data_IF_470114001882
#
_entry.id   IF_470114001882
#
_cell.length_a   1.000
_cell.length_b   1.000
_cell.length_c   1.000
_cell.angle_alpha   90.00
_cell.angle_beta   90.00
_cell.angle_gamma   90.00
#
_symmetry.space_group_name_H-M   'P 1'
#
loop_
_entity.id
_entity.type
_entity.pdbx_description
1 polymer ?
#
# COMPACT_ATOMS: atom_id res chain seq x y z
N UNK A 1 43.63 -11.85 2.87
CA UNK A 1 43.52 -11.07 2.03
C UNK A 1 42.55 -10.98 0.76
N UNK A 2 42.07 -9.94 0.48
CA UNK A 2 41.15 -9.95 -0.83
C UNK A 2 42.08 -9.74 -1.86
N UNK A 3 41.78 -10.64 -3.57
CA UNK A 3 42.48 -10.37 -4.52
C UNK A 3 42.49 -8.99 -4.85
N UNK A 4 43.46 -8.59 -5.57
CA UNK A 4 43.57 -6.95 -6.31
C UNK A 4 42.46 -7.29 -7.53
N UNK A 5 42.17 -7.83 -7.80
CA UNK A 5 41.38 -8.15 -9.31
C UNK A 5 39.94 -7.96 -9.08
N UNK A 6 39.17 -8.01 -9.92
CA UNK A 6 37.35 -8.11 -9.28
C UNK A 6 36.99 -9.52 -9.33
N UNK A 7 36.19 -9.49 -8.49
CA UNK A 7 36.35 -11.26 -8.11
C UNK A 7 34.50 -11.56 -8.49
N UNK A 8 34.39 -12.66 -9.04
CA UNK A 8 32.88 -13.55 -9.49
C UNK A 8 32.31 -13.52 -8.62
N UNK A 9 33.58 -14.73 -7.86
CA UNK A 9 32.69 -15.62 -6.87
C UNK A 9 33.93 -16.32 -6.23
N UNK A 10 33.74 -16.50 -4.67
CA UNK A 10 34.79 -17.33 -3.80
C UNK A 10 34.18 -18.80 -3.58
N UNK A 11 34.96 -19.73 -3.96
CA UNK A 11 34.12 -21.43 -3.48
C UNK A 11 35.64 -22.14 -3.10
N UNK A 12 35.06 -23.27 -2.27
CA UNK A 12 36.50 -24.27 -2.11
C UNK A 12 35.85 -25.21 -2.19
N UNK A 13 37.25 -26.42 -2.32
CA UNK A 13 36.57 -28.06 -2.54
C UNK A 13 37.36 -28.33 -1.25
N UNK A 14 36.38 -28.93 -0.83
CA UNK A 14 36.80 -30.38 0.38
C UNK A 14 37.00 -31.49 -0.23
N UNK A 15 37.82 -32.16 0.36
CA UNK A 15 38.47 -33.74 -0.14
C UNK A 15 37.32 -34.62 1.26
N UNK A 16 37.20 -35.78 1.08
CA UNK A 16 36.68 -36.94 1.77
C UNK A 16 37.63 -37.89 1.32
N UNK A 17 38.28 -38.46 2.08
CA UNK A 17 39.02 -40.28 2.01
C UNK A 17 40.50 -40.02 1.44
N UNK A 18 41.16 -38.57 1.06
CA UNK A 18 42.11 -38.31 0.18
C UNK A 18 42.93 -36.69 0.55
N UNK A 19 44.25 -36.39 0.30
CA UNK A 19 44.75 -35.20 0.66
C UNK A 19 45.64 -34.65 -0.45
N UNK A 20 46.52 -33.43 -0.60
CA UNK A 20 46.71 -32.84 -1.78
C UNK A 20 48.06 -33.48 -2.19
N UNK A 21 48.27 -34.24 -1.53
CA UNK A 21 49.92 -35.06 -2.04
C UNK A 21 49.85 -36.08 -3.18
N UNK A 22 48.32 -36.67 -3.05
CA UNK A 22 47.50 -37.68 -3.80
C UNK A 22 47.41 -36.97 -5.40
N UNK A 23 47.32 -35.48 -5.35
CA UNK A 23 46.93 -34.85 -6.28
C UNK A 23 48.05 -34.80 -7.46
N UNK A 24 47.90 -35.37 -8.63
CA UNK A 24 49.01 -35.16 -10.08
C UNK A 24 49.42 -34.09 -10.47
N UNK A 25 47.31 -34.37 -11.25
CA UNK A 25 46.72 -32.98 -12.00
C UNK A 25 45.26 -33.03 -12.11
N UNK A 26 44.98 -31.84 -12.09
CA UNK A 26 42.71 -31.72 -12.32
C UNK A 26 42.86 -30.86 -13.17
N UNK A 27 41.26 -30.94 -13.33
CA UNK A 27 41.08 -29.93 -14.34
C UNK A 27 39.65 -29.09 -13.39
N UNK A 28 39.51 -27.71 -13.21
CA UNK A 28 38.51 -27.02 -12.63
C UNK A 28 37.74 -26.47 -13.67
N UNK A 29 36.37 -27.08 -14.40
CA UNK A 29 35.70 -26.33 -15.10
C UNK A 29 34.74 -25.16 -14.60
N UNK A 30 34.48 -24.23 -14.91
CA UNK A 30 33.88 -23.26 -14.17
C UNK A 30 32.96 -22.30 -15.62
N UNK A 31 31.82 -21.98 -14.97
CA UNK A 31 30.97 -20.85 -15.98
C UNK A 31 31.04 -19.59 -15.33
N UNK A 32 31.09 -18.24 -16.03
CA UNK A 32 30.83 -17.27 -15.75
C UNK A 32 29.46 -16.45 -16.38
N UNK A 33 29.10 -15.58 -15.59
CA UNK A 33 27.63 -14.80 -16.86
C UNK A 33 28.24 -14.08 -17.46
N UNK A 34 27.66 -13.89 -18.59
CA UNK A 34 28.27 -12.98 -19.55
C UNK A 34 27.83 -11.58 -19.47
N UNK A 35 26.95 -11.20 -18.53
CA UNK A 35 26.44 -10.06 -18.38
C UNK A 35 27.23 -9.31 -17.20
N UNK A 36 28.09 -10.54 -16.25
CA UNK A 36 28.73 -9.68 -15.17
C UNK A 36 30.50 -9.54 -15.94
N UNK A 37 30.85 -10.21 -16.64
CA UNK A 37 31.82 -9.85 -17.68
C UNK A 37 31.51 -8.37 -18.49
N UNK A 38 30.67 -7.81 -19.19
CA UNK A 38 30.16 -7.13 -19.61
C UNK A 38 30.05 -5.87 -18.90
N UNK A 39 29.31 -5.90 -17.97
CA UNK A 39 28.82 -4.84 -16.75
C UNK A 39 30.62 -4.42 -16.11
N UNK A 40 31.27 -5.31 -16.07
CA UNK A 40 32.69 -4.84 -15.28
C UNK A 40 33.92 -5.23 -16.35
N UNK A 41 34.03 -4.60 -17.24
CA UNK A 41 34.65 -4.76 -18.52
C UNK A 41 35.59 -6.01 -18.36
N UNK A 42 35.33 -7.05 -17.83
CA UNK A 42 36.16 -8.30 -18.15
C UNK A 42 37.15 -8.83 -19.38
N UNK A 43 38.02 -8.49 -19.78
CA UNK A 43 39.04 -8.60 -20.25
C UNK A 43 39.21 -10.25 -20.34
N UNK A 44 39.97 -10.62 -19.37
CA UNK A 44 40.51 -12.32 -19.25
C UNK A 44 39.70 -12.63 -17.78
N UNK A 45 39.19 -13.83 -17.80
CA UNK A 45 39.15 -14.42 -16.63
C UNK A 45 40.10 -15.56 -16.65
N UNK A 46 40.12 -15.79 -15.02
CA UNK A 46 41.37 -16.68 -14.70
C UNK A 46 40.59 -17.04 -13.22
N UNK A 47 41.13 -18.55 -12.39
CA UNK A 47 40.66 -18.95 -11.47
C UNK A 47 42.14 -18.85 -10.80
N UNK A 48 42.12 -18.07 -9.52
CA UNK A 48 43.14 -18.15 -8.77
C UNK A 48 42.66 -19.13 -7.35
N UNK A 49 44.04 -19.66 -7.23
CA UNK A 49 44.11 -20.62 -6.01
C UNK A 49 44.95 -19.85 -4.60
N UNK A 50 44.08 -19.96 -3.74
CA UNK A 50 45.16 -19.43 -1.79
C UNK A 50 46.03 -19.98 -1.72
N UNK A 51 47.34 -19.88 -1.69
CA UNK A 51 48.65 -20.23 -0.70
C UNK A 51 49.15 -19.03 0.26
N UNK A 52 48.58 -18.66 0.67
CA UNK A 52 49.26 -17.44 1.39
C UNK A 52 48.78 -16.64 1.09
N UNK A 53 48.99 -16.30 -0.52
CA UNK A 53 48.96 -15.31 -1.24
C UNK A 53 48.20 -15.99 -2.63
N UNK A 54 47.24 -14.86 -3.08
CA UNK A 54 46.16 -15.50 -4.19
C UNK A 54 46.95 -15.72 -5.82
N UNK A 55 47.42 -16.96 -5.94
CA UNK A 55 47.86 -17.26 -7.37
C UNK A 55 47.32 -17.50 -8.42
N UNK A 56 47.08 -16.93 -9.62
CA UNK A 56 46.59 -17.38 -10.76
C UNK A 56 47.29 -18.55 -11.34
N UNK A 57 45.51 -19.45 -11.82
CA UNK A 57 46.00 -20.80 -12.14
C UNK A 57 45.66 -20.43 -13.87
N UNK A 58 46.84 -21.15 -14.57
CA UNK A 58 46.31 -21.00 -16.45
C UNK A 58 44.88 -22.20 -16.40
N UNK A 59 44.33 -21.02 -17.06
CA UNK A 59 42.91 -20.72 -17.34
C UNK A 59 42.57 -20.66 -18.68
N UNK A 60 41.72 -21.55 -19.25
CA UNK A 60 41.82 -21.17 -21.31
C UNK A 60 39.70 -21.04 -21.05
N UNK A 61 39.58 -20.74 -22.26
CA UNK A 61 38.21 -20.25 -22.52
C UNK A 61 37.90 -21.52 -23.13
N UNK A 62 36.92 -22.62 -22.85
CA UNK A 62 36.54 -23.41 -23.38
C UNK A 62 35.64 -23.52 -24.83
N UNK A 63 34.37 -22.36 -24.18
CA UNK A 63 33.47 -22.38 -25.14
C UNK A 63 32.74 -21.02 -24.35
N UNK A 64 31.72 -20.46 -24.95
CA UNK A 64 30.67 -19.14 -25.08
C UNK A 64 29.50 -19.53 -26.14
N UNK A 65 28.10 -19.02 -24.89
CA UNK A 65 26.61 -19.35 -25.34
C UNK A 65 26.37 -17.59 -25.37
N UNK A 66 25.35 -17.63 -25.29
CA UNK A 66 24.66 -16.10 -25.21
C UNK A 66 24.72 -15.80 -23.98
N UNK A 67 24.12 -16.60 -23.03
CA UNK A 67 24.51 -16.19 -21.40
C UNK A 67 25.29 -16.73 -20.59
N UNK A 68 26.47 -17.35 -20.57
CA UNK A 68 27.56 -17.86 -20.17
C UNK A 68 28.71 -18.04 -20.86
N UNK A 69 29.71 -18.04 -20.53
CA UNK A 69 31.33 -18.07 -21.17
C UNK A 69 32.27 -19.10 -20.04
N UNK A 70 32.44 -20.64 -20.52
CA UNK A 70 32.86 -21.65 -19.94
C UNK A 70 34.25 -21.39 -19.95
N UNK A 71 35.28 -22.11 -18.70
CA UNK A 71 36.60 -21.93 -18.73
C UNK A 71 37.26 -23.30 -17.98
N UNK A 72 37.78 -23.19 -18.15
CA UNK A 72 38.98 -24.78 -17.88
C UNK A 72 40.25 -23.89 -17.53
N UNK A 73 40.58 -24.76 -16.06
CA UNK A 73 41.62 -24.12 -14.91
C UNK A 73 42.30 -25.81 -14.62
N UNK A 74 43.92 -25.39 -15.05
CA UNK A 74 44.69 -26.74 -14.37
C UNK A 74 45.00 -26.53 -13.16
N UNK A 75 45.07 -27.41 -12.13
CA UNK A 75 45.56 -27.70 -10.76
C UNK A 75 46.21 -28.94 -10.51
N UNK A 76 47.10 -28.49 -9.49
CA UNK A 76 47.66 -29.74 -8.92
C UNK A 76 47.59 -30.15 -7.45
N UNK A 77 45.81 -29.11 -6.80
CA UNK A 77 46.43 -29.36 -5.73
C UNK A 77 44.43 -28.53 -4.89
N UNK A 78 43.81 -28.66 -4.08
CA UNK A 78 42.55 -28.27 -3.99
C UNK A 78 42.53 -27.29 -2.59
N UNK A 79 42.15 -26.03 -2.54
CA UNK A 79 42.29 -24.75 -1.52
C UNK A 79 40.96 -24.19 -1.61
N UNK A 80 40.80 -23.07 -1.12
CA UNK A 80 40.32 -21.88 -1.49
C UNK A 80 40.76 -21.27 -2.87
N UNK A 81 39.26 -20.86 -4.03
CA UNK A 81 39.48 -20.39 -5.05
C UNK A 81 38.74 -19.58 -5.09
N UNK A 82 39.03 -18.33 -6.07
CA UNK A 82 38.66 -17.53 -6.74
C UNK A 82 38.44 -17.28 -8.03
N UNK A 83 37.30 -17.09 -8.47
CA UNK A 83 37.33 -16.84 -10.11
C UNK A 83 37.46 -15.37 -10.28
N UNK A 84 38.31 -14.71 -11.04
CA UNK A 84 38.68 -13.09 -11.22
C UNK A 84 38.47 -13.24 -12.38
N UNK A 85 38.21 -11.24 -12.47
CA UNK A 85 37.98 -11.19 -13.74
C UNK A 85 38.95 -9.48 -13.75
N UNK A 86 39.95 -9.72 -15.04
CA UNK A 86 41.35 -9.21 -15.37
C UNK A 86 40.51 -7.53 -16.46
N UNK A 87 40.33 -6.36 -16.13
CA UNK A 87 40.32 -5.65 -16.67
C UNK A 87 41.56 -5.04 -16.93
N UNK A 88 41.80 -4.63 -18.10
CA UNK A 88 42.94 -3.57 -18.61
C UNK A 88 42.83 -2.28 -20.11
N UNK A 89 42.66 -0.89 -19.72
CA UNK A 89 42.99 -0.58 -21.29
C UNK A 89 44.12 -0.45 -22.15
N UNK A 90 43.85 -0.88 -23.57
CA UNK A 90 44.99 -1.21 -24.08
C UNK A 90 46.24 0.35 -23.81
N UNK A 91 47.30 0.04 -23.72
CA UNK A 91 48.18 1.01 -23.46
C UNK A 91 48.85 1.24 -22.31
N UNK A 92 47.51 1.15 -21.15
CA UNK A 92 48.08 1.38 -19.69
C UNK A 92 48.85 1.03 -19.15
N UNK A 93 49.76 0.81 -18.10
CA UNK A 93 50.69 0.57 -17.58
C UNK A 93 50.43 0.41 -16.04
N UNK A 94 50.98 -0.30 -15.59
CA UNK A 94 51.14 -1.12 -14.09
C UNK A 94 52.65 -1.18 -13.32
N UNK A 95 52.40 -1.51 -12.29
CA UNK A 95 53.63 -2.07 -11.73
C UNK A 95 52.95 -3.51 -10.92
N UNK A 96 53.63 -4.70 -11.02
CA UNK A 96 53.27 -5.69 -10.49
C UNK A 96 54.24 -5.86 -9.70
N UNK A 97 54.56 -6.17 -8.41
CA UNK A 97 55.89 -6.56 -7.87
C UNK A 97 57.13 -5.38 -8.62
N UNK A 98 58.05 -6.24 -9.09
CA UNK A 98 59.46 -5.65 -9.72
C UNK A 98 59.04 -5.43 -11.25
N UNK A 99 57.69 -5.58 -11.47
CA UNK A 99 57.63 -5.68 -13.13
C UNK A 99 56.63 -4.52 -13.48
N UNK A 100 57.44 -4.21 -14.65
CA UNK A 100 56.58 -2.65 -15.35
C UNK A 100 55.23 -4.07 -16.82
N UNK A 101 54.74 -3.83 -16.20
CA UNK A 101 53.40 -4.47 -17.02
C UNK A 101 52.87 -3.14 -17.56
N UNK A 102 51.94 -3.68 -19.32
CA UNK A 102 51.35 -2.82 -20.01
C UNK A 102 50.22 -3.61 -20.74
N UNK A 103 49.17 -3.41 -20.95
CA UNK A 103 47.96 -3.94 -21.47
C UNK A 103 48.50 -3.93 -22.87
N UNK A 104 48.52 -5.03 -23.22
CA UNK A 104 48.70 -5.15 -24.40
C UNK A 104 47.68 -6.31 -25.40
N UNK A 105 47.01 -6.33 -25.85
CA UNK A 105 46.04 -6.90 -26.74
C UNK A 105 44.99 -7.54 -25.54
N UNK A 106 44.62 -6.58 -24.38
CA UNK A 106 43.64 -6.75 -23.82
C UNK A 106 44.09 -7.81 -22.51
N UNK A 107 45.51 -7.61 -22.46
CA UNK A 107 46.11 -8.44 -21.26
C UNK A 107 47.28 -7.71 -20.79
N UNK A 108 47.47 -7.66 -19.54
CA UNK A 108 48.49 -7.41 -19.04
C UNK A 108 49.76 -8.12 -19.68
N UNK A 109 51.14 -7.61 -19.94
CA UNK A 109 52.09 -8.36 -20.63
C UNK A 109 53.67 -7.33 -19.92
N UNK A 110 54.62 -8.14 -19.44
CA UNK A 110 55.61 -7.53 -18.21
C UNK A 110 56.56 -7.03 -19.42
N UNK A 111 56.04 -5.86 -19.93
CA UNK A 111 57.26 -5.40 -20.55
C UNK A 111 58.74 -4.94 -20.52
N UNK A 112 59.01 -4.64 -19.03
CA UNK A 112 60.31 -4.03 -18.17
C UNK A 112 60.41 -5.26 -17.17
N UNK A 113 61.44 -5.75 -16.85
CA UNK A 113 61.58 -6.13 -15.19
C UNK A 113 62.49 -5.46 -14.50
N UNK A 114 61.78 -4.56 -13.59
CA UNK A 114 62.89 -3.41 -12.91
C UNK A 114 64.19 -3.98 -11.92
N UNK A 115 65.53 -3.68 -12.26
CA UNK A 115 65.72 -4.37 -11.25
C UNK A 115 66.38 -3.49 -10.21
N UNK A 116 65.87 -2.12 -9.94
CA UNK A 116 65.79 -1.49 -8.82
C UNK A 116 64.64 -1.21 -8.55
N UNK A 117 63.16 -2.27 -8.85
CA UNK A 117 61.57 -1.85 -8.50
C UNK A 117 60.73 -1.21 -9.52
N UNK A 118 59.91 -1.57 -9.52
CA UNK A 118 58.83 -0.40 -10.63
C UNK A 118 58.18 0.65 -9.69
N UNK A 119 58.07 1.80 -10.24
CA UNK A 119 57.03 3.01 -9.49
C UNK A 119 56.17 3.21 -10.09
N UNK A 120 55.15 2.84 -9.79
CA UNK A 120 53.89 3.27 -9.07
C UNK A 120 53.32 4.00 -9.68
N UNK A 121 53.90 5.85 -9.35
CA UNK A 121 53.47 6.37 -9.64
C UNK A 121 53.99 7.40 -10.91
N UNK A 122 55.07 6.90 -11.60
CA UNK A 122 55.76 7.29 -13.10
C UNK A 122 55.35 6.17 -13.73
N UNK A 123 54.65 5.07 -13.27
CA UNK A 123 54.92 4.00 -14.00
C UNK A 123 56.18 3.37 -14.72
N UNK A 124 57.48 3.51 -14.29
CA UNK A 124 58.32 3.25 -15.30
C UNK A 124 59.34 2.43 -13.90
N UNK A 125 60.74 1.93 -14.64
CA UNK A 125 61.49 1.30 -13.84
C UNK A 125 62.36 2.40 -13.50
N UNK A 126 62.33 1.95 -11.79
CA UNK A 126 63.56 3.05 -10.95
C UNK A 126 64.96 2.89 -11.94
N UNK A 127 65.61 4.75 -12.19
CA UNK A 127 66.93 4.23 -12.32
C UNK A 127 68.28 3.72 -11.62
N UNK A 128 69.19 2.96 -12.04
CA UNK A 128 69.85 2.47 -11.29
C UNK A 128 70.29 4.09 -10.65
N UNK A 129 70.86 3.37 -9.00
CA UNK A 129 71.39 4.89 -8.54
C UNK A 129 72.69 4.79 -8.88
N UNK A 130 72.78 6.30 -8.98
CA UNK A 130 74.14 6.60 -9.37
C UNK A 130 74.54 7.34 -8.08
N UNK A 131 76.31 6.16 -7.50
CA UNK A 131 77.08 6.86 -6.86
C UNK A 131 77.40 5.61 -5.90
N UNK A 132 77.80 4.29 -5.12
CA UNK A 132 78.82 4.33 -4.86
C UNK A 132 80.09 3.34 -5.40
N UNK A 133 81.18 3.21 -5.58
CA UNK A 133 82.50 2.64 -5.97
C UNK A 133 82.39 1.62 -4.72
N UNK A 134 83.46 0.72 -5.10
CA UNK A 134 83.04 -0.22 -3.82
C UNK A 134 84.12 -0.09 -2.76
N UNK A 135 83.71 0.24 -1.53
CA UNK A 135 85.09 -0.33 -0.49
C UNK A 135 84.37 -0.71 0.75
N UNK A 136 85.10 -1.80 1.60
CA UNK A 136 84.21 -2.78 2.42
C UNK A 136 84.13 -2.15 3.96
N UNK A 137 83.25 -2.75 4.75
CA UNK A 137 83.28 -2.96 6.51
C UNK A 137 82.95 -1.86 7.29
N UNK A 138 81.84 -2.15 7.32
CA UNK A 138 81.20 -2.07 9.27
C UNK A 138 80.94 -0.29 9.49
N UNK A 139 79.52 -0.35 9.32
CA UNK A 139 79.22 1.11 10.26
C UNK A 139 77.60 1.50 10.26
N UNK A 140 76.87 1.29 11.60
CA UNK A 140 75.50 1.28 11.45
C UNK A 140 75.01 2.75 11.04
N UNK A 141 73.93 3.22 10.79
CA UNK A 141 72.89 4.38 11.00
C UNK A 141 72.39 4.74 9.77
N UNK A 142 71.17 4.92 9.80
CA UNK A 142 69.89 6.03 9.62
C UNK A 142 69.34 5.65 7.97
N UNK A 143 68.06 4.81 8.22
CA UNK A 143 66.76 4.84 8.17
C UNK A 143 65.98 5.96 7.21
N UNK A 144 66.38 6.37 6.47
CA UNK A 144 65.44 7.84 5.69
C UNK A 144 64.07 6.90 5.35
N UNK A 145 63.45 7.72 6.57
CA UNK A 145 62.38 7.16 6.33
C UNK A 145 60.88 7.75 4.95
N UNK A 146 60.77 7.81 4.18
CA UNK A 146 60.11 8.18 2.99
C UNK A 146 58.61 8.63 3.81
N UNK A 147 58.46 9.99 3.94
CA UNK A 147 57.71 10.86 4.42
C UNK A 147 56.75 11.25 2.48
N UNK A 148 55.58 10.77 3.06
CA UNK A 148 54.54 11.11 1.86
C UNK A 148 54.13 12.52 2.12
N UNK A 149 53.94 13.33 0.77
CA UNK A 149 53.44 14.40 0.68
C UNK A 149 52.18 14.84 1.51
N UNK A 150 51.87 15.97 1.99
CA UNK A 150 50.47 16.19 2.54
C UNK A 150 49.22 16.83 1.64
N UNK A 151 48.37 16.14 1.58
CA UNK A 151 47.55 16.41 0.33
C UNK A 151 45.87 17.10 0.96
N UNK A 152 45.33 18.00 0.43
CA UNK A 152 43.88 18.96 0.91
C UNK A 152 43.04 18.47 0.48
N UNK A 153 42.96 17.39 -0.36
CA UNK A 153 41.82 17.07 -1.41
C UNK A 153 41.99 15.34 -1.93
N UNK A 154 40.63 14.33 -1.27
CA UNK A 154 40.81 13.13 -1.50
C UNK A 154 39.43 12.82 -2.65
N UNK A 155 40.02 12.55 -3.73
CA UNK A 155 39.11 11.86 -4.90
C UNK A 155 38.70 10.27 -4.63
N UNK A 156 37.51 9.40 -4.44
CA UNK A 156 37.39 8.39 -4.95
C UNK A 156 36.47 8.16 -5.87
N UNK A 157 37.12 7.10 -6.66
CA UNK A 157 36.82 6.49 -7.59
C UNK A 157 35.67 5.16 -7.21
N UNK A 158 34.44 4.50 -7.53
CA UNK A 158 34.14 3.36 -6.89
C UNK A 158 33.27 2.92 -8.07
N UNK A 159 33.16 1.63 -8.14
CA UNK A 159 32.31 0.98 -8.84
C UNK A 159 30.67 0.23 -7.61
N UNK A 160 30.57 1.08 -6.82
CA UNK A 160 29.39 0.93 -5.83
C UNK A 160 28.24 2.03 -6.42
N UNK A 161 27.36 1.98 -5.83
CA UNK A 161 26.15 2.97 -5.89
C UNK A 161 26.39 4.20 -5.84
N UNK A 162 27.15 4.47 -4.76
CA UNK A 162 28.25 5.42 -4.27
C UNK A 162 29.61 5.46 -5.07
N UNK A 163 29.47 6.01 -6.53
CA UNK A 163 30.59 5.99 -7.09
C UNK A 163 31.42 7.25 -7.35
N UNK A 164 31.32 8.33 -6.49
CA UNK A 164 32.59 9.07 -6.20
C UNK A 164 32.28 9.86 -5.03
N UNK A 165 33.58 10.08 -4.87
CA UNK A 165 33.36 10.78 -3.17
C UNK A 165 35.07 11.67 -3.45
N UNK A 166 34.17 13.05 -3.07
CA UNK A 166 35.25 14.02 -3.03
C UNK A 166 35.19 14.34 -1.43
N UNK A 167 36.01 14.60 -0.83
CA UNK A 167 36.49 15.14 0.45
C UNK A 167 37.55 16.91 0.67
N UNK A 168 36.62 17.45 0.82
CA UNK A 168 38.44 18.77 0.46
C UNK A 168 38.85 18.69 2.51
N UNK A 169 39.63 18.89 2.69
CA UNK A 169 40.38 18.80 3.53
C UNK A 169 40.35 20.47 4.36
N UNK A 170 40.55 21.15 5.70
CA UNK A 170 40.57 22.31 6.35
C UNK A 170 41.75 22.24 5.95
N UNK A 171 43.15 21.52 6.66
CA UNK A 171 44.22 21.56 6.48
C UNK A 171 44.65 20.32 5.85
N UNK A 172 46.43 20.32 5.01
CA UNK A 172 46.64 18.94 4.33
C UNK A 172 47.20 17.92 4.96
N UNK A 173 46.93 16.98 5.31
CA UNK A 173 47.24 15.62 5.92
C UNK A 173 47.54 14.95 4.97
N UNK A 174 48.93 14.15 5.68
CA UNK A 174 49.68 13.09 5.33
C UNK A 174 49.10 11.68 5.05
N UNK A 175 49.13 11.27 3.82
CA UNK A 175 48.68 10.10 3.40
C UNK A 175 46.80 9.80 3.81
N UNK A 176 46.11 10.89 3.46
CA UNK A 176 44.63 10.28 4.75
C UNK A 176 44.24 9.71 3.54
N UNK A 177 43.17 8.50 3.57
CA UNK A 177 42.35 7.70 2.67
C UNK A 177 41.16 7.43 3.30
N UNK A 178 40.35 7.39 2.45
CA UNK A 178 38.73 6.67 2.83
C UNK A 178 38.50 5.37 1.94
N UNK A 179 37.90 4.46 2.40
CA UNK A 179 37.36 3.32 2.34
C UNK A 179 36.19 3.25 2.48
N UNK A 180 35.28 2.86 1.43
CA UNK A 180 33.68 2.63 1.00
C UNK A 180 33.53 1.27 0.66
N UNK A 181 32.54 0.28 1.76
CA UNK A 181 32.42 -0.78 1.45
C UNK A 181 30.86 -1.38 0.94
N UNK A 182 30.00 -1.54 0.44
CA UNK A 182 28.71 -1.88 0.69
C UNK A 182 28.60 -3.29 1.28
N UNK A 183 27.57 -2.93 2.42
CA UNK A 183 27.52 -3.73 3.53
C UNK A 183 26.08 -4.77 3.41
N UNK A 184 25.45 -5.54 3.55
CA UNK A 184 24.33 -5.94 3.58
C UNK A 184 23.58 -6.02 5.26
N UNK A 185 24.18 -5.30 5.90
CA UNK A 185 23.45 -5.63 7.47
C UNK A 185 24.44 -4.45 8.37
N UNK A 186 23.66 -3.63 9.39
CA UNK A 186 24.20 -2.97 9.73
C UNK A 186 24.91 -3.39 11.21
N UNK A 187 25.93 -3.00 11.66
CA UNK A 187 26.06 -3.53 13.37
C UNK A 187 24.98 -3.63 14.25
N UNK A 188 24.95 -4.67 15.24
CA UNK A 188 24.37 -4.64 16.38
C UNK A 188 23.68 -3.27 17.23
N UNK A 189 22.55 -3.00 17.49
CA UNK A 189 22.54 -1.51 17.87
C UNK A 189 21.89 -0.13 16.88
N UNK A 190 22.09 -0.36 15.59
CA UNK A 190 21.87 0.58 14.60
C UNK A 190 20.59 -0.02 14.20
N UNK A 191 19.63 0.75 13.93
CA UNK A 191 17.91 0.79 13.07
C UNK A 191 18.69 0.94 12.12
N UNK A 192 18.04 0.21 10.70
CA UNK A 192 18.16 0.71 9.46
C UNK A 192 16.81 1.50 8.85
N UNK A 193 17.00 2.74 8.42
CA UNK A 193 16.54 3.74 7.76
C UNK A 193 15.26 2.88 7.03
N UNK A 194 13.77 3.53 7.18
CA UNK A 194 12.91 2.78 5.81
C UNK A 194 13.26 3.22 4.93
N UNK A 195 12.38 2.16 3.57
CA UNK A 195 13.06 2.30 2.48
C UNK A 195 14.16 2.65 1.80
N UNK A 196 15.59 1.49 2.56
CA UNK A 196 16.80 1.59 2.25
C UNK A 196 16.99 0.74 0.76
N UNK A 197 17.60 1.65 0.23
CA UNK A 197 18.43 0.66 -0.94
C UNK A 197 19.42 -0.04 -1.03
N UNK A 198 20.25 0.31 -0.59
CA UNK A 198 22.00 0.09 -0.14
C UNK A 198 22.40 1.10 1.05
N UNK A 199 23.19 -0.17 2.02
CA UNK A 199 24.29 0.20 2.99
C UNK A 199 25.43 0.41 2.66
N UNK A 200 26.31 1.11 3.35
CA UNK A 200 27.73 1.61 3.23
C UNK A 200 28.26 1.68 4.57
N UNK A 201 29.28 1.01 4.45
CA UNK A 201 30.37 1.36 5.88
C UNK A 201 31.82 1.94 4.94
N UNK A 202 32.01 3.38 5.94
CA UNK A 202 33.40 4.51 5.37
C UNK A 202 33.93 3.91 6.93
N UNK A 203 35.55 3.87 6.26
CA UNK A 203 36.91 3.44 7.30
C UNK A 203 37.69 4.75 6.60
N UNK A 204 37.96 5.58 7.69
CA UNK A 204 39.10 7.15 7.69
C UNK A 204 39.94 6.52 7.77
N UNK A 205 41.13 7.03 7.50
CA UNK A 205 42.52 6.91 8.03
C UNK A 205 43.65 8.01 7.37
N UNK A 206 44.11 8.74 8.84
CA UNK A 206 44.59 9.56 9.05
C UNK A 206 44.25 11.13 9.11
N UNK A 207 43.08 11.43 8.97
CA UNK A 207 42.23 12.67 9.41
C UNK A 207 40.89 12.24 9.95
N UNK A 208 39.89 13.12 10.65
CA UNK A 208 38.89 13.01 11.44
C UNK A 208 38.13 13.68 10.99
N UNK A 209 36.73 13.89 11.25
CA UNK A 209 35.66 14.58 11.23
C UNK A 209 35.91 16.32 11.24
N UNK A 210 36.56 16.44 12.01
CA UNK A 210 37.30 17.93 12.49
C UNK A 210 38.12 18.60 11.53
N UNK A 211 38.40 17.67 11.01
CA UNK A 211 39.83 18.33 9.76
C UNK A 211 38.67 18.48 8.06
N UNK A 212 38.09 17.65 8.48
CA UNK A 212 37.08 18.01 6.88
C UNK A 212 36.13 19.55 6.82
N UNK A 213 36.63 20.14 5.49
CA UNK A 213 35.86 21.57 5.37
C UNK A 213 34.67 20.81 4.35
N UNK A 214 34.67 20.09 3.52
CA UNK A 214 34.06 19.31 2.84
C UNK A 214 33.46 18.52 2.39
N UNK A 215 32.24 17.62 1.98
CA UNK A 215 32.12 16.30 1.21
C UNK A 215 31.18 16.54 0.18
N UNK A 216 31.74 15.56 -0.90
CA UNK A 216 30.58 15.39 -2.24
C UNK A 216 30.53 13.88 -2.08
N UNK A 217 29.21 13.44 -2.13
CA UNK A 217 29.17 11.91 -2.64
C UNK A 217 28.00 11.92 -4.00
N UNK A 218 28.72 11.66 -4.92
CA UNK A 218 27.83 10.95 -5.36
C UNK A 218 27.16 9.57 -5.96
N UNK A 219 26.17 9.17 -6.64
CA UNK A 219 25.55 8.11 -5.95
C UNK A 219 23.94 7.78 -7.31
N UNK A 220 24.62 6.69 -7.64
CA UNK A 220 22.82 5.93 -8.24
C UNK A 220 22.10 5.06 -8.22
N UNK A 221 21.06 4.98 -8.54
CA UNK A 221 19.97 4.45 -8.26
C UNK A 221 19.30 3.99 -9.33
N UNK A 222 19.06 2.36 -9.69
CA UNK A 222 18.23 2.46 -10.60
C UNK A 222 16.79 2.80 -10.38
N UNK A 223 16.24 3.22 -12.10
CA UNK A 223 15.18 3.46 -12.21
C UNK A 223 13.98 2.19 -11.66
N UNK A 224 14.06 1.45 -11.44
CA UNK A 224 13.23 0.34 -11.62
C UNK A 224 12.92 -0.01 -9.75
N UNK A 225 13.80 0.29 -9.28
CA UNK A 225 14.04 0.23 -7.46
C UNK A 225 13.16 1.44 -7.17
N UNK A 226 13.15 2.93 -7.64
CA UNK A 226 12.34 3.72 -7.59
C UNK A 226 11.02 3.91 -8.17
N UNK A 227 10.30 3.08 -8.74
CA UNK A 227 9.42 2.81 -9.42
C UNK A 227 8.61 1.48 -8.69
N UNK A 228 9.48 0.41 -8.15
CA UNK A 228 8.85 -0.90 -7.81
C UNK A 228 8.62 -0.45 -6.49
N UNK A 229 9.56 0.62 -5.56
CA UNK A 229 9.02 0.84 -4.13
C UNK A 229 8.05 2.31 -3.98
N UNK A 230 7.60 2.59 -5.11
CA UNK A 230 6.84 3.77 -4.96
C UNK A 230 7.50 5.20 -4.54
N UNK A 231 9.02 5.16 -4.87
CA UNK A 231 9.70 6.15 -4.13
C UNK A 231 9.62 7.66 -4.56
N UNK A 232 9.07 8.55 -3.89
CA UNK A 232 9.26 9.99 -4.32
C UNK A 232 10.50 10.69 -4.33
N UNK A 233 10.84 10.69 -3.59
CA UNK A 233 12.17 11.26 -3.51
C UNK A 233 13.23 10.44 -2.98
N UNK A 234 14.40 10.47 -3.19
CA UNK A 234 16.00 9.82 -2.90
C UNK A 234 16.59 10.63 -1.85
N UNK A 235 17.52 10.62 -1.20
CA UNK A 235 18.34 11.27 0.18
C UNK A 235 19.63 9.92 0.11
N UNK A 236 20.76 10.53 0.52
CA UNK A 236 21.86 9.89 1.17
C UNK A 236 21.55 10.12 2.46
N UNK A 237 21.49 9.15 3.67
CA UNK A 237 21.65 9.41 5.05
C UNK A 237 22.93 9.23 5.64
N UNK A 238 23.77 9.78 6.48
CA UNK A 238 24.91 9.46 6.85
C UNK A 238 24.54 9.18 8.70
N UNK A 239 24.46 8.31 8.74
CA UNK A 239 24.91 7.65 11.10
C UNK A 239 26.34 8.28 11.43
N UNK A 240 26.12 8.75 12.28
CA UNK A 240 27.39 9.06 13.23
C UNK A 240 26.58 8.63 15.15
N UNK A 241 25.28 9.52 15.33
CA UNK A 241 24.65 9.20 16.58
C UNK A 241 23.57 9.29 16.28
N UNK A 242 23.01 8.69 15.43
CA UNK A 242 21.70 9.03 14.54
C UNK A 242 22.10 8.76 13.16
N UNK A 243 21.04 8.17 12.68
CA UNK A 243 20.67 8.71 11.16
C UNK A 243 19.92 9.86 10.91
N UNK A 244 20.81 10.76 10.09
CA UNK A 244 20.34 11.98 9.41
C UNK A 244 20.35 12.23 7.61
N UNK A 245 19.39 12.55 7.20
CA UNK A 245 19.59 13.37 5.99
C UNK A 245 20.48 14.26 5.59
N UNK A 246 21.35 13.47 4.43
CA UNK A 246 22.16 14.47 3.64
C UNK A 246 21.84 15.54 2.72
N UNK A 247 22.30 16.82 2.49
CA UNK A 247 21.51 17.03 1.51
C UNK A 247 21.81 17.03 0.17
N UNK A 248 20.75 16.24 -0.40
CA UNK A 248 20.71 15.70 -1.85
C UNK A 248 20.47 16.57 -3.01
N UNK A 249 20.15 16.94 -3.89
CA UNK A 249 20.00 17.20 -5.47
C UNK A 249 20.16 16.11 -6.47
N UNK A 250 18.97 15.97 -7.52
CA UNK A 250 19.37 15.19 -8.94
C UNK A 250 20.19 16.04 -9.52
N UNK A 251 21.60 15.17 -10.10
CA UNK A 251 22.17 15.68 -10.69
C UNK A 251 21.61 15.10 -12.36
N UNK A 252 21.22 14.01 -12.95
CA UNK A 252 20.99 13.53 -14.51
C UNK A 252 19.62 12.56 -14.30
N UNK A 253 19.44 12.47 -15.20
CA UNK A 253 18.25 10.97 -15.00
C UNK A 253 18.88 10.43 -16.52
N UNK A 254 18.49 8.92 -16.24
CA UNK A 254 18.50 8.34 -17.65
C UNK A 254 17.54 7.21 -17.50
N UNK A 255 17.49 6.43 -18.66
CA UNK A 255 16.51 5.59 -18.73
C UNK A 255 16.71 4.44 -17.72
N UNK A 256 18.00 3.99 -17.22
CA UNK A 256 18.25 2.88 -16.15
C UNK A 256 18.32 3.59 -14.77
N UNK A 257 18.86 4.95 -14.96
CA UNK A 257 19.29 4.77 -13.63
C UNK A 257 19.17 6.66 -13.09
N UNK A 258 18.70 6.79 -12.11
CA UNK A 258 18.51 8.45 -11.43
C UNK A 258 19.83 8.66 -11.09
N UNK A 259 20.44 10.09 -11.04
CA UNK A 259 22.00 10.49 -10.17
C UNK A 259 21.78 11.56 -9.06
N UNK A 260 22.08 11.07 -8.67
CA UNK A 260 22.00 12.01 -6.93
C UNK A 260 23.48 12.76 -7.10
N UNK A 261 23.56 14.09 -6.01
CA UNK A 261 24.88 14.51 -5.20
C UNK A 261 24.31 14.64 -3.89
N UNK A 262 25.27 14.00 -3.27
CA UNK A 262 25.58 14.68 -1.55
C UNK A 262 26.10 15.57 -0.89
N UNK A 263 25.49 15.94 -0.39
CA UNK A 263 26.78 17.30 0.41
C UNK A 263 26.87 17.12 1.81
N UNK A 264 27.57 17.53 2.42
CA UNK A 264 27.96 16.95 4.17
C UNK A 264 29.50 18.39 4.26
N UNK A 265 29.43 18.30 5.71
CA UNK A 265 30.19 18.70 5.94
C UNK A 265 31.56 17.80 7.10
N UNK A 266 30.99 16.57 7.31
CA UNK A 266 31.63 15.48 7.85
C UNK A 266 31.35 14.07 6.63
N UNK A 267 32.07 13.25 7.26
CA UNK A 267 31.84 11.80 6.71
C UNK A 267 31.20 11.03 7.66
N UNK A 268 29.93 10.34 7.38
CA UNK A 268 29.60 9.65 8.20
C UNK A 268 30.05 8.35 8.56
N UNK A 269 30.16 7.61 9.11
CA UNK A 269 30.64 6.37 9.25
C UNK A 269 30.07 4.92 9.13
N UNK A 270 28.42 5.04 8.59
CA UNK A 270 27.77 4.64 7.65
C UNK A 270 26.89 5.54 6.88
N UNK A 271 26.70 5.23 5.71
CA UNK A 271 25.80 5.53 4.85
C UNK A 271 24.99 4.59 4.35
N UNK A 272 23.41 5.06 4.21
CA UNK A 272 22.13 4.42 3.59
C UNK A 272 21.97 5.59 1.97
N UNK A 273 21.79 4.31 0.85
CA UNK A 273 20.74 5.28 0.06
C UNK A 273 19.50 4.81 0.15
N UNK A 274 18.55 5.63 0.86
CA UNK A 274 16.96 5.48 1.20
C UNK A 274 16.49 6.43 0.38
N UNK A 275 14.84 5.81 0.06
CA UNK A 275 13.93 6.47 -0.55
C UNK A 275 12.34 7.20 0.47
N UNK A 276 12.15 8.34 0.36
CA UNK A 276 10.78 8.94 0.99
C UNK A 276 9.82 8.24 -0.06
N UNK A 277 8.82 7.54 0.05
CA UNK A 277 7.76 7.49 -0.33
C UNK A 277 6.51 8.63 -0.40
N UNK A 278 5.89 9.00 -1.50
CA UNK A 278 4.93 10.12 -1.34
C UNK A 278 3.81 9.40 -0.28
N UNK A 279 3.30 9.87 0.61
CA UNK A 279 2.42 9.81 1.48
C UNK A 279 1.61 9.02 0.59
N UNK A 280 0.79 8.33 0.64
CA UNK A 280 -0.23 7.59 0.76
C UNK A 280 -1.44 8.23 0.91
N UNK A 281 -2.46 9.42 0.44
CA UNK A 281 -3.06 10.23 1.70
C UNK A 281 -4.58 9.72 1.33
N UNK A 282 -4.90 8.40 -0.14
CA UNK A 282 -5.95 7.90 -0.26
C UNK A 282 -5.69 6.91 -1.49
N UNK A 283 -6.53 5.95 -1.20
CA UNK A 283 -6.43 5.12 -2.70
C UNK A 283 -7.13 5.28 -3.44
N UNK A 284 -6.24 5.79 -5.41
CA UNK A 284 -7.41 6.07 -6.28
C UNK A 284 -8.44 5.43 -6.74
N UNK A 285 -9.78 6.18 -6.69
CA UNK A 285 -10.77 6.27 -6.53
C UNK A 285 -11.35 5.47 -5.58
N UNK A 286 -10.93 5.51 -4.49
CA UNK A 286 -12.09 5.29 -3.45
C UNK A 286 -12.58 6.72 -2.92
N UNK A 287 -14.01 6.02 -1.82
CA UNK A 287 -14.81 7.29 -1.86
C UNK A 287 -15.22 7.67 -0.21
N UNK A 288 -15.12 9.01 -0.08
CA UNK A 288 -15.70 8.96 1.52
C UNK A 288 -16.61 9.95 1.59
N UNK A 289 -17.19 10.11 2.42
CA UNK A 289 -17.92 10.92 2.81
C UNK A 289 -17.46 12.10 4.54
N UNK A 290 -16.91 13.38 3.79
CA UNK A 290 -16.07 14.00 4.97
C UNK A 290 -16.84 15.39 4.42
N UNK A 291 -17.09 16.62 5.84
CA UNK A 291 -17.35 17.61 6.06
C UNK A 291 -19.12 17.89 5.15
N UNK A 292 -19.81 16.74 5.25
CA UNK A 292 -21.26 16.79 4.18
C UNK A 292 -20.61 16.67 2.71
N UNK A 293 -19.59 16.30 2.45
CA UNK A 293 -18.91 16.19 1.00
C UNK A 293 -19.06 14.86 0.55
N UNK A 294 -19.63 14.52 -0.35
CA UNK A 294 -18.45 12.82 -0.82
C UNK A 294 -17.67 13.01 -2.01
N UNK A 295 -16.27 12.91 -1.44
CA UNK A 295 -14.99 13.17 -2.16
C UNK A 295 -14.68 12.06 -2.47
N UNK A 296 -13.83 11.89 -3.77
CA UNK A 296 -13.15 11.07 -3.97
C UNK A 296 -11.85 11.07 -4.48
N UNK A 297 -10.39 10.02 -4.24
CA UNK A 297 -9.35 10.32 -4.27
C UNK A 297 -9.49 10.06 -5.40
N UNK A 298 -8.27 11.21 -5.73
CA UNK A 298 -7.62 11.66 -7.41
C UNK A 298 -6.41 12.34 -7.32
N UNK A 299 -5.65 11.80 -7.64
CA UNK A 299 -3.91 12.06 -7.71
C UNK A 299 -3.87 11.83 -6.52
N UNK A 300 -3.84 11.13 -6.07
CA UNK A 300 -3.23 11.05 -4.38
C UNK A 300 -3.88 11.85 -3.66
N UNK A 301 -5.20 12.50 -3.88
CA UNK A 301 -5.70 13.52 -2.70
C UNK A 301 -7.00 13.45 -3.40
N UNK A 302 -8.03 13.92 -1.88
CA UNK A 302 -9.50 13.23 -1.78
C UNK A 302 -9.98 15.03 -2.67
N UNK A 303 -10.55 14.74 -3.44
CA UNK A 303 -11.37 15.50 -4.79
C UNK A 303 -12.58 15.72 -4.21
N UNK A 304 -13.27 16.82 -4.12
CA UNK A 304 -14.79 16.90 -4.23
C UNK A 304 -15.88 16.37 -5.09
N UNK A 305 -16.34 15.50 -4.95
CA UNK A 305 -17.36 15.33 -6.05
C UNK A 305 -18.21 15.44 -6.23
N UNK A 306 -19.38 15.93 -4.62
CA UNK A 306 -20.35 16.53 -4.64
C UNK A 306 -20.30 16.96 -3.02
N UNK A 307 -21.21 18.64 -3.15
CA UNK A 307 -21.73 18.88 -1.81
C UNK A 307 -22.71 18.35 -1.56
N UNK A 308 -22.91 17.65 0.00
CA UNK A 308 -24.46 16.80 -0.11
C UNK A 308 -25.29 17.90 0.87
N UNK A 309 -26.46 18.65 0.31
CA UNK A 309 -26.88 19.33 0.83
C UNK A 309 -28.02 18.59 1.82
N UNK A 310 -28.04 17.97 1.58
CA UNK A 310 -28.77 16.71 2.99
C UNK A 310 -28.14 15.68 3.52
N UNK A 311 -26.94 15.91 3.69
CA UNK A 311 -25.85 14.69 4.33
C UNK A 311 -25.41 13.77 3.28
N UNK A 312 -23.86 13.33 4.12
CA UNK A 312 -23.49 12.12 2.96
C UNK A 312 -23.67 11.30 3.78
N UNK A 313 -24.16 9.90 2.92
CA UNK A 313 -24.18 8.56 4.14
C UNK A 313 -23.23 7.97 3.50
N UNK A 314 -22.41 7.87 4.99
CA UNK A 314 -20.90 6.86 5.16
C UNK A 314 -21.04 5.77 5.02
N UNK A 315 -21.99 4.94 4.94
CA UNK A 315 -22.44 3.34 4.70
C UNK A 315 -22.11 3.27 3.15
N UNK A 316 -22.89 4.07 2.45
CA UNK A 316 -23.68 4.14 1.21
C UNK A 316 -22.28 4.44 0.15
N UNK A 317 -21.56 5.62 0.56
CA UNK A 317 -21.30 6.73 0.30
C UNK A 317 -21.48 7.12 -0.96
N UNK A 318 -22.29 7.89 -0.47
CA UNK A 318 -23.66 8.80 -1.82
C UNK A 318 -24.65 9.68 -0.87
N UNK A 319 -24.71 10.63 -1.50
CA UNK A 319 -25.55 11.90 -0.68
C UNK A 319 -26.79 11.32 -0.82
N UNK A 320 -27.36 11.91 0.27
CA UNK A 320 -29.13 11.78 1.19
C UNK A 320 -29.97 12.29 -0.03
N UNK A 321 -30.92 12.06 -0.62
CA UNK A 321 -31.66 12.35 -1.73
C UNK A 321 -32.56 13.23 -0.45
N UNK A 322 -33.56 14.58 -1.22
CA UNK A 322 -34.16 15.16 -0.58
C UNK A 322 -35.27 14.78 0.01
N UNK A 323 -35.64 14.91 1.66
CA UNK A 323 -36.56 14.83 2.08
C UNK A 323 -37.62 15.01 1.22
N UNK A 324 -38.50 13.89 1.04
CA UNK A 324 -40.01 14.44 0.37
C UNK A 324 -41.03 14.91 1.49
N UNK A 325 -40.72 16.27 1.14
CA UNK A 325 -41.80 17.47 1.84
C UNK A 325 -43.32 16.89 2.27
N UNK A 326 -43.95 16.73 2.97
CA UNK A 326 -44.71 16.23 3.69
C UNK A 326 -46.13 17.30 3.19
N UNK A 327 -47.16 16.73 2.20
CA UNK A 327 -48.02 17.36 1.48
C UNK A 327 -49.03 17.69 2.89
N UNK A 328 -49.33 18.78 2.75
CA UNK A 328 -50.09 19.54 3.90
C UNK A 328 -51.68 19.25 3.13
N UNK A 329 -52.40 18.30 3.65
CA UNK A 329 -53.35 17.66 3.56
C UNK A 329 -54.62 18.64 4.19
N UNK A 330 -54.35 19.47 5.28
CA UNK A 330 -55.36 20.18 6.52
C UNK A 330 -54.58 20.95 6.87
N UNK A 331 -55.34 22.20 7.85
CA UNK A 331 -55.01 22.53 8.63
C UNK A 331 -55.61 21.82 9.96
N UNK A 332 -54.11 21.90 11.14
CA UNK A 332 -54.52 21.33 11.85
C UNK A 332 -55.56 21.82 13.10
N UNK A 333 -56.62 21.22 13.41
CA UNK A 333 -57.53 21.44 14.17
C UNK A 333 -58.61 22.33 13.66
N UNK A 334 -58.52 22.42 11.96
CA UNK A 334 -59.84 22.76 10.99
C UNK A 334 -60.58 21.72 11.09
N UNK A 335 -61.94 22.04 10.76
CA UNK A 335 -63.04 21.01 10.88
C UNK A 335 -64.03 21.03 9.74
N UNK A 336 -64.95 19.53 9.64
CA UNK A 336 -65.58 19.86 8.25
C UNK A 336 -66.89 18.92 8.83
N UNK A 337 -67.89 18.95 8.04
CA UNK A 337 -68.75 18.19 7.50
C UNK A 337 -68.42 17.08 6.71
N UNK A 338 -68.61 15.99 6.52
CA UNK A 338 -68.70 14.90 5.54
C UNK A 338 -69.36 13.70 5.89
N UNK A 339 -70.08 13.33 5.16
CA UNK A 339 -71.00 12.02 4.86
C UNK A 339 -71.61 12.37 6.72
N UNK A 340 -72.47 12.96 7.14
CA UNK A 340 -73.28 13.15 8.17
C UNK A 340 -71.64 13.37 9.50
N UNK A 341 -70.60 13.48 8.95
CA UNK A 341 -69.74 12.86 10.25
C UNK A 341 -68.98 14.57 10.39
N UNK A 342 -69.12 14.93 11.95
CA UNK A 342 -67.89 15.86 11.91
C UNK A 342 -66.51 15.85 11.94
N UNK A 343 -65.53 15.72 11.07
CA UNK A 343 -64.22 15.49 10.76
C UNK A 343 -63.65 16.84 11.25
N UNK A 344 -62.03 16.25 12.12
CA UNK A 344 -61.09 17.59 12.65
C UNK A 344 -59.93 16.93 12.27
N UNK A 345 -58.99 17.89 11.41
CA UNK A 345 -57.44 17.66 11.10
C UNK A 345 -56.84 17.69 12.20
N UNK A 346 -56.05 16.18 12.67
CA UNK A 346 -55.43 15.77 13.55
C UNK A 346 -54.32 14.96 12.83
N UNK A 347 -52.84 15.45 13.18
CA UNK A 347 -51.84 15.10 12.48
C UNK A 347 -51.34 15.03 11.25
N UNK A 348 -52.11 15.94 9.96
CA UNK A 348 -52.28 16.24 8.87
C UNK A 348 -53.06 15.40 8.14
N UNK A 349 -54.44 14.74 8.67
CA UNK A 349 -55.24 13.89 8.12
C UNK A 349 -56.70 14.42 9.17
N UNK A 350 -57.82 14.26 8.26
CA UNK A 350 -58.97 14.30 8.57
C UNK A 350 -59.43 12.88 9.22
N UNK A 351 -59.49 13.36 10.88
CA UNK A 351 -60.00 12.01 11.20
C UNK A 351 -61.77 12.33 12.22
N UNK A 352 -62.46 11.42 12.06
CA UNK A 352 -63.90 11.44 12.74
C UNK A 352 -63.90 11.61 14.06
N UNK A 353 -64.52 12.77 15.15
CA UNK A 353 -64.51 13.59 16.08
C UNK A 353 -66.14 13.07 16.38
N UNK A 354 -66.91 12.98 15.25
CA UNK A 354 -68.48 12.56 15.64
C UNK A 354 -68.98 12.41 14.67
N UNK A 355 -69.83 11.33 15.34
CA UNK A 355 -71.15 10.94 13.72
C UNK A 355 -72.63 11.44 14.25
N UNK A 356 -73.05 12.51 13.67
CA UNK A 356 -74.43 13.34 13.75
C UNK A 356 -75.13 12.76 13.40
N UNK A 357 -75.95 12.34 14.03
CA UNK A 357 -77.46 11.21 14.28
C UNK A 357 -77.93 12.00 13.44
N UNK A 358 -78.23 13.35 13.87
CA UNK A 358 -79.29 14.17 13.04
C UNK A 358 -78.89 15.00 12.27
N UNK A 359 -77.71 14.78 11.35
CA UNK A 359 -77.38 15.83 10.18
C UNK A 359 -75.95 16.78 11.04
N UNK A 360 -74.65 17.09 10.25
CA UNK A 360 -73.74 17.65 10.45
C UNK A 360 -74.24 19.02 10.00
N UNK A 361 -73.83 20.35 10.66
CA UNK A 361 -73.85 21.43 10.30
C UNK A 361 -73.19 22.18 9.55
N UNK A 362 -72.96 22.61 8.26
CA UNK A 362 -71.75 23.26 7.25
C UNK A 362 -71.47 24.30 7.67
N UNK A 363 -72.27 24.85 8.33
CA UNK A 363 -71.73 26.58 8.83
C UNK A 363 -71.36 26.66 10.39
N UNK A 364 -72.08 25.40 11.05
CA UNK A 364 -71.30 25.68 12.67
C UNK A 364 -70.46 24.79 12.93
N UNK A 365 -70.41 24.15 11.99
CA UNK A 365 -69.13 22.91 11.99
C UNK A 365 -69.33 22.06 13.18
N UNK A 366 -70.54 21.70 13.48
CA UNK A 366 -71.28 20.92 14.66
C UNK A 366 -72.11 20.32 14.68
N UNK A 367 -72.32 18.91 15.35
CA UNK A 367 -73.62 17.95 14.92
C UNK A 367 -75.24 18.76 15.64
N UNK A 368 -75.90 19.00 14.99
CA UNK A 368 -77.06 19.15 14.95
C UNK A 368 -77.81 18.41 16.26
N UNK A 369 -78.63 19.33 17.03
CA UNK A 369 -79.36 18.75 18.32
C UNK A 369 -80.28 17.93 17.62
N UNK A 370 -80.81 16.92 18.48
CA UNK A 370 -82.01 16.21 18.44
C UNK A 370 -83.27 17.29 18.12
N UNK A 371 -84.34 17.08 17.32
CA UNK A 371 -85.95 17.70 16.73
C UNK A 371 -86.79 17.64 17.92
N UNK A 372 -86.78 18.94 19.04
CA UNK A 372 -87.95 18.59 19.61
C UNK A 372 -89.43 17.98 19.17
N UNK A 373 -89.76 17.33 19.49
CA UNK A 373 -90.98 16.94 19.21
C UNK A 373 -92.02 17.50 19.20
N UNK A 374 -92.96 17.44 18.55
CA UNK A 374 -93.69 18.23 18.14
C UNK A 374 -95.54 17.76 18.46
N UNK A 375 -96.56 19.06 18.98
CA UNK A 375 -97.58 18.14 20.01
C UNK A 375 -98.21 17.96 19.06
N UNK A 376 -98.80 16.39 19.33
CA UNK A 376 -99.99 15.51 19.14
C UNK A 376 -101.57 15.65 18.64
N UNK A 377 -101.84 16.66 18.38
CA UNK A 377 -102.94 16.99 18.18
C UNK A 377 -103.27 17.34 16.75
N UNK A 378 -102.65 16.92 15.82
CA UNK A 378 -103.51 16.86 14.57
C UNK A 378 -103.39 15.03 14.10
N UNK A 379 -103.00 14.60 15.04
CA UNK A 379 -102.92 12.69 14.37
C UNK A 379 -104.12 12.13 14.90
N UNK A 380 -105.27 13.09 16.12
CA UNK A 380 -106.50 12.54 16.04
C UNK A 380 -107.74 13.37 15.51
N UNK A 381 -107.72 13.97 14.16
CA UNK A 381 -108.18 14.67 13.22
C UNK A 381 -108.22 14.07 12.28
N UNK A 382 -107.11 13.00 11.42
CA UNK A 382 -107.32 12.35 10.35
C UNK A 382 -107.93 10.54 11.01
N UNK A 383 -107.86 10.76 11.92
CA UNK A 383 -108.38 9.11 12.62
C UNK A 383 -109.22 9.20 12.52
N UNK A 384 -110.82 9.95 12.66
CA UNK A 384 -112.40 10.07 12.51
C UNK A 384 -112.51 10.16 10.54
N UNK A 385 -111.86 10.18 9.77
CA UNK A 385 -112.19 9.52 8.21
C UNK A 385 -111.50 8.10 7.71
N UNK A 386 -111.24 7.39 8.26
CA UNK A 386 -109.94 6.18 7.66
C UNK A 386 -110.80 5.20 8.37
N UNK A 387 -111.58 5.22 9.22
CA UNK A 387 -112.47 4.01 10.37
C UNK A 387 -113.84 3.79 9.35
N UNK A 388 -113.86 2.99 8.21
CA UNK A 388 -114.38 2.53 7.35
C UNK A 388 -114.37 1.37 6.94
N UNK A 389 -114.27 0.26 7.86
CA UNK A 389 -114.40 -1.59 7.63
C UNK A 389 -112.51 -1.14 6.96
N UNK A 390 -111.70 -2.44 7.37
CA UNK A 390 -112.24 -3.56 8.41
C UNK A 390 -111.33 -4.26 8.67
N UNK A 391 -111.28 -5.13 9.84
CA UNK A 391 -110.45 -6.37 9.74
C UNK A 391 -109.16 -6.19 10.28
N UNK A 392 -108.70 -5.77 11.64
CA UNK A 392 -108.47 -7.20 12.16
C UNK A 392 -107.64 -8.59 11.96
N UNK A 393 -106.45 -7.83 12.61
CA UNK A 393 -105.58 -8.92 13.45
C UNK A 393 -105.32 -10.39 12.50
N UNK A 394 -103.72 -10.44 12.42
CA UNK A 394 -103.27 -11.38 12.89
C UNK A 394 -103.11 -13.13 13.30
N UNK A 395 -102.32 -13.77 12.12
CA UNK A 395 -101.18 -14.53 12.74
C UNK A 395 -100.50 -15.35 11.28
N UNK A 396 -99.07 -15.21 11.83
CA UNK A 396 -98.43 -16.23 11.14
C UNK A 396 -98.10 -16.27 9.92
N UNK A 397 -96.62 -15.20 9.20
CA UNK A 397 -95.29 -15.55 9.76
C UNK A 397 -94.39 -16.83 8.87
N UNK A 398 -93.57 -16.41 7.67
CA UNK A 398 -92.91 -16.80 7.08
C UNK A 398 -92.33 -15.79 6.14
N UNK A 399 -90.58 -15.83 5.85
CA UNK A 399 -90.08 -15.06 5.60
C UNK A 399 -89.46 -13.52 6.22
N UNK A 400 -88.73 -14.01 7.15
CA UNK A 400 -87.24 -13.27 7.25
C UNK A 400 -86.17 -13.80 7.65
N UNK A 401 -85.54 -14.77 6.95
CA UNK A 401 -84.46 -15.58 7.62
C UNK A 401 -83.25 -15.12 6.37
N UNK A 402 -83.36 -14.23 5.95
CA UNK A 402 -82.74 -13.80 4.31
C UNK A 402 -81.51 -12.84 4.43
N UNK A 403 -81.46 -11.83 5.82
CA UNK A 403 -80.94 -10.77 5.86
C UNK A 403 -80.11 -10.27 6.60
N UNK A 404 -79.45 -11.37 7.26
CA UNK A 404 -78.30 -11.59 8.43
C UNK A 404 -77.27 -12.51 8.24
N UNK A 405 -76.32 -12.37 6.84
CA UNK A 405 -75.51 -13.41 6.32
C UNK A 405 -74.61 -12.51 5.91
N UNK A 406 -74.88 -11.50 4.99
CA UNK A 406 -73.62 -10.31 4.90
C UNK A 406 -72.82 -8.91 5.58
N UNK A 407 -72.97 -9.22 6.85
CA UNK A 407 -72.77 -7.84 7.50
C UNK A 407 -71.82 -8.56 8.81
N UNK A 408 -71.26 -9.95 8.74
CA UNK A 408 -70.58 -10.68 9.68
C UNK A 408 -69.52 -11.41 9.55
N UNK A 409 -68.45 -10.87 8.23
CA UNK A 409 -68.00 -11.17 7.38
C UNK A 409 -66.53 -10.26 7.66
N UNK A 410 -66.90 -9.01 7.76
CA UNK A 410 -65.68 -7.82 7.79
C UNK A 410 -64.98 -7.50 8.61
N UNK A 411 -65.69 -7.71 9.90
CA UNK A 411 -65.02 -7.51 11.87
C UNK A 411 -64.58 -9.10 12.24
N UNK A 412 -64.45 -10.26 11.38
CA UNK A 412 -64.00 -11.43 11.65
C UNK A 412 -62.21 -11.10 11.24
N UNK A 413 -61.70 -10.77 10.33
CA UNK A 413 -60.76 -10.73 9.34
C UNK A 413 -60.00 -9.72 10.41
N UNK A 414 -60.41 -8.55 10.17
CA UNK A 414 -59.62 -7.35 11.25
C UNK A 414 -59.52 -7.84 13.03
N UNK A 415 -60.09 -8.53 13.52
CA UNK A 415 -59.71 -9.36 14.63
C UNK A 415 -58.77 -10.32 14.15
N UNK A 416 -58.24 -10.76 13.21
CA UNK A 416 -57.73 -11.78 13.16
C UNK A 416 -56.14 -11.32 12.51
N UNK A 417 -56.46 -9.96 11.48
CA UNK A 417 -54.99 -9.40 11.36
C UNK A 417 -54.09 -8.57 13.19
N UNK A 418 -55.24 -8.26 13.72
CA UNK A 418 -55.01 -7.67 15.04
C UNK A 418 -54.15 -8.53 16.00
N UNK A 419 -54.26 -9.85 15.83
CA UNK A 419 -53.84 -10.65 16.78
C UNK A 419 -52.62 -11.15 16.19
N UNK A 420 -52.38 -11.49 14.83
CA UNK A 420 -51.30 -11.78 14.11
C UNK A 420 -50.27 -10.67 14.50
N UNK A 421 -50.76 -9.04 14.40
CA UNK A 421 -49.85 -8.09 14.31
C UNK A 421 -48.81 -8.07 15.84
N UNK A 422 -50.14 -8.57 16.70
CA UNK A 422 -49.65 -8.80 18.36
C UNK A 422 -48.59 -9.64 18.38
N UNK A 423 -48.87 -11.09 17.90
CA UNK A 423 -47.86 -12.33 17.37
C UNK A 423 -46.00 -11.50 17.63
N UNK A 424 -46.42 -10.75 16.26
CA UNK A 424 -44.63 -10.45 15.20
C UNK A 424 -44.55 -8.83 16.47
N UNK A 425 -45.21 -8.50 16.86
CA UNK A 425 -44.60 -7.33 17.83
C UNK A 425 -43.97 -8.21 19.58
N UNK A 426 -44.45 -9.47 19.58
CA UNK A 426 -43.89 -10.33 20.67
C UNK A 426 -42.40 -10.69 19.74
N UNK A 427 -42.65 -11.67 18.88
CA UNK A 427 -41.74 -12.23 17.99
C UNK A 427 -40.08 -10.85 18.49
N UNK A 428 -40.53 -9.77 17.69
CA UNK A 428 -40.02 -8.65 17.46
C UNK A 428 -39.16 -7.90 18.65
N UNK A 429 -39.91 -7.92 19.61
CA UNK A 429 -39.26 -8.14 21.18
C UNK A 429 -38.50 -8.83 21.94
N UNK A 430 -38.46 -10.23 21.36
CA UNK A 430 -37.67 -11.24 21.50
C UNK A 430 -36.34 -11.51 20.53
N UNK A 431 -35.62 -10.34 19.72
CA UNK A 431 -34.99 -10.49 18.53
C UNK A 431 -34.92 -11.47 17.77
N UNK A 432 -36.43 -11.81 17.31
CA UNK A 432 -36.42 -12.64 16.26
C UNK A 432 -36.79 -11.80 14.86
N UNK A 433 -35.97 -12.37 13.59
CA UNK A 433 -35.58 -12.04 12.21
C UNK A 433 -37.61 -12.32 11.98
N UNK A 434 -38.08 -10.77 12.18
CA UNK A 434 -39.51 -10.80 11.42
C UNK A 434 -39.50 -10.23 10.03
N UNK A 435 -38.98 -9.80 9.52
CA UNK A 435 -38.92 -9.01 8.06
C UNK A 435 -39.92 -9.78 6.98
N UNK A 436 -40.00 -11.25 6.78
CA UNK A 436 -40.49 -12.02 5.71
C UNK A 436 -42.45 -12.05 6.12
N UNK A 437 -42.28 -12.32 7.94
CA UNK A 437 -43.60 -12.44 8.03
C UNK A 437 -44.53 -10.92 8.29
N UNK A 438 -43.47 -9.79 8.39
CA UNK A 438 -44.09 -8.58 8.19
C UNK A 438 -44.66 -8.21 6.62
N UNK A 439 -43.89 -8.84 6.04
CA UNK A 439 -43.97 -8.53 4.50
C UNK A 439 -45.36 -9.12 4.08
N UNK A 440 -45.28 -10.26 4.56
CA UNK A 440 -46.43 -11.61 3.94
C UNK A 440 -47.49 -10.37 4.68
N UNK A 441 -47.82 -10.17 6.01
CA UNK A 441 -49.09 -9.25 6.29
C UNK A 441 -49.46 -7.84 5.57
N UNK A 442 -48.44 -7.03 5.32
CA UNK A 442 -48.68 -6.54 4.81
C UNK A 442 -49.37 -6.62 3.03
N UNK A 443 -48.97 -7.87 2.33
CA UNK A 443 -49.91 -8.20 1.57
C UNK A 443 -50.96 -8.26 1.88
N UNK A 444 -51.54 -9.17 2.87
CA UNK A 444 -52.96 -9.71 3.40
C UNK A 444 -54.01 -8.64 3.39
N UNK A 445 -53.28 -7.12 4.36
CA UNK A 445 -53.92 -6.01 4.36
C UNK A 445 -54.00 -5.49 2.99
N UNK A 446 -53.43 -5.16 2.07
CA UNK A 446 -53.26 -4.49 0.55
C UNK A 446 -54.81 -5.30 -0.29
N UNK A 447 -54.53 -6.82 0.00
CA UNK A 447 -55.48 -8.04 -0.89
C UNK A 447 -56.65 -7.47 -0.30
N UNK A 448 -57.15 -6.92 1.35
CA UNK A 448 -58.39 -6.48 1.59
C UNK A 448 -58.67 -4.85 1.12
N UNK A 449 -57.66 -4.07 0.96
CA UNK A 449 -57.75 -2.49 0.75
C UNK A 449 -58.61 -3.24 -1.06
N UNK A 450 -57.94 -3.40 -1.53
CA UNK A 450 -58.06 -3.97 -3.11
C UNK A 450 -59.50 -4.71 -3.40
N UNK A 451 -60.15 -5.29 -2.18
CA UNK A 451 -61.53 -5.79 -2.16
C UNK A 451 -61.26 -7.42 -2.17
N UNK A 452 -59.96 -8.05 -2.07
CA UNK A 452 -59.76 -9.72 -2.38
C UNK A 452 -59.73 -10.16 -0.96
N UNK A 453 -61.11 -10.36 -0.86
CA UNK A 453 -61.16 -10.43 0.65
C UNK A 453 -60.94 -12.33 0.38
N UNK A 454 -61.23 -13.56 -0.36
CA UNK A 454 -60.88 -14.49 -0.55
C UNK A 454 -59.43 -14.86 0.07
N UNK A 455 -58.46 -14.15 -0.96
CA UNK A 455 -57.18 -13.91 -1.14
C UNK A 455 -56.22 -13.37 0.07
N UNK A 456 -56.70 -12.50 0.67
CA UNK A 456 -56.57 -12.43 1.83
C UNK A 456 -56.81 -13.17 2.98
N UNK A 457 -57.92 -13.74 3.32
CA UNK A 457 -58.08 -14.95 4.43
C UNK A 457 -57.33 -16.41 4.03
N UNK A 458 -56.82 -16.62 2.81
CA UNK A 458 -55.91 -17.58 2.55
C UNK A 458 -54.92 -17.23 2.83
N UNK A 459 -54.26 -15.86 2.56
CA UNK A 459 -52.59 -15.64 2.91
C UNK A 459 -52.95 -15.60 4.38
N UNK A 460 -53.80 -15.18 5.06
CA UNK A 460 -53.87 -14.99 6.88
C UNK A 460 -53.90 -16.40 7.30
N UNK A 461 -54.25 -17.15 6.68
CA UNK A 461 -54.67 -18.63 7.41
C UNK A 461 -52.99 -19.18 6.92
N UNK A 462 -51.97 -18.72 5.97
CA UNK A 462 -50.81 -19.60 6.00
C UNK A 462 -50.26 -18.92 6.97
N UNK A 463 -50.22 -17.68 7.17
CA UNK A 463 -49.26 -16.91 8.25
C UNK A 463 -49.55 -16.95 9.34
N UNK A 464 -50.69 -17.28 9.97
CA UNK A 464 -51.54 -17.88 11.08
C UNK A 464 -50.50 -18.79 11.44
N UNK A 465 -50.33 -20.16 10.63
CA UNK A 465 -50.30 -21.20 10.63
C UNK A 465 -48.45 -21.04 10.32
N UNK A 466 -47.70 -20.47 10.22
CA UNK A 466 -45.97 -19.77 10.14
C UNK A 466 -46.00 -19.71 11.42
N UNK A 467 -46.74 -18.86 12.44
CA UNK A 467 -46.21 -17.89 12.98
C UNK A 467 -46.59 -19.40 14.31
N UNK A 468 -47.34 -20.39 14.04
CA UNK A 468 -47.06 -21.59 15.08
C UNK A 468 -45.85 -22.40 15.63
N UNK A 469 -45.20 -22.48 14.56
CA UNK A 469 -43.80 -23.10 14.51
C UNK A 469 -42.83 -21.95 15.16
N UNK A 470 -43.05 -20.53 14.97
CA UNK A 470 -41.87 -20.10 14.83
C UNK A 470 -41.33 -19.63 16.79
#
# INVERSE_FOLDING_TARGET
>A
PKPREIVYQYFNLTKVNFNNSLIKNGTIEFRVNNSWISENGIKKVYLARYEGEWKKLKTELINKTEKYSYYRASVNSFSYFAILGEVCEEGEKRCNGDNLEQCINNSWQVIEVCEYGCNPSTLSCNPKPSGEEEEGGGGGGGGGGYVPPAISKIVKTTNLSIYRVEILLKEPKRSPSVKISEISTLPEGISEPEQTYKLFQVNKTNFDNEDIKNVTLEFKVPNSWITENNIAEVYLYGYENGWSRLDTEIANETPDYNYYVAYSTFLPSYLAIAGIKERQVCIEGEKRCFNNELQVCRDNAWKTLEVCAYGCNSTLLVCNPKPSEIRKICEEGARRCRNNNLEQCINNSWQVIEICEYGCNETTLSCNPKPEALPVIWLILGLIIAAGTGGILYLKRERIKGLIKSLKGGKDLDRRIMRVEAKIAKLKAQGKDTREIEEELELVKKDLEIGLKEIAESRLDALEKKLENF
#
